data_IF_471074941690
#
_entry.id   IF_471074941690
#
_cell.length_a   1.000
_cell.length_b   1.000
_cell.length_c   1.000
_cell.angle_alpha   90.00
_cell.angle_beta   90.00
_cell.angle_gamma   90.00
#
_symmetry.space_group_name_H-M   'P 1'
#
loop_
_entity.id
_entity.type
_entity.pdbx_description
1 polymer ?
#
# COMPACT_ATOMS: atom_id res chain seq x y z
N UNK A 1 50.44 15.26 -2.98
CA UNK A 1 50.94 16.22 -4.22
C UNK A 1 48.87 15.91 -5.06
N UNK A 2 48.21 16.39 -4.90
CA UNK A 2 46.63 16.04 -5.42
C UNK A 2 47.13 16.97 -6.62
N UNK A 3 48.16 16.55 -7.72
CA UNK A 3 47.91 17.00 -8.71
C UNK A 3 46.94 16.67 -9.87
N UNK A 4 46.07 15.38 -9.64
CA UNK A 4 45.21 14.84 -9.97
C UNK A 4 43.50 15.19 -9.53
N UNK A 5 42.72 15.84 -10.33
CA UNK A 5 41.46 15.63 -9.23
C UNK A 5 40.47 15.09 -10.29
N UNK A 6 39.37 14.72 -9.72
CA UNK A 6 37.97 14.20 -10.50
C UNK A 6 36.62 14.69 -9.44
N UNK A 7 35.60 15.61 -10.35
CA UNK A 7 35.09 16.00 -9.82
C UNK A 7 33.64 15.15 -9.52
N UNK A 8 33.19 15.14 -7.87
CA UNK A 8 32.27 14.29 -7.45
C UNK A 8 33.09 12.68 -6.60
N UNK A 9 34.83 12.77 -7.36
CA UNK A 9 35.25 12.00 -6.21
C UNK A 9 36.50 12.19 -5.41
N UNK A 10 36.69 11.49 -4.71
CA UNK A 10 38.03 11.31 -3.76
C UNK A 10 39.14 10.26 -4.43
N UNK A 11 40.20 10.74 -4.35
CA UNK A 11 41.56 9.96 -4.76
C UNK A 11 42.07 9.52 -3.72
N UNK A 12 42.09 8.28 -3.13
CA UNK A 12 42.47 6.88 -3.03
C UNK A 12 43.61 6.39 -3.36
N UNK A 13 44.13 6.71 -4.08
CA UNK A 13 46.01 6.59 -4.14
C UNK A 13 46.31 6.09 -5.84
N UNK A 14 47.12 5.18 -5.62
CA UNK A 14 47.82 4.70 -6.96
C UNK A 14 47.12 3.37 -7.29
N UNK A 15 46.81 2.67 -8.70
CA UNK A 15 46.78 1.23 -9.02
C UNK A 15 47.55 1.23 -10.06
N UNK A 16 47.73 -0.33 -10.37
CA UNK A 16 48.47 -1.19 -10.92
C UNK A 16 47.65 -0.51 -12.38
N UNK A 17 46.51 -0.59 -12.16
CA UNK A 17 45.47 -0.80 -13.33
C UNK A 17 44.50 0.54 -13.49
N UNK A 18 43.74 0.65 -14.52
CA UNK A 18 42.58 1.92 -14.22
C UNK A 18 41.74 1.88 -14.50
N UNK A 19 41.19 0.15 -14.40
CA UNK A 19 40.11 -1.01 -13.96
C UNK A 19 40.26 -1.55 -12.32
N UNK A 20 41.16 -1.42 -11.53
CA UNK A 20 41.51 -2.10 -10.47
C UNK A 20 41.10 -0.82 -9.46
N UNK A 21 40.04 -1.84 -8.30
CA UNK A 21 39.82 -0.96 -7.09
C UNK A 21 40.51 -0.79 -5.95
N UNK A 22 41.43 -1.43 -6.26
CA UNK A 22 42.37 -1.58 -5.23
C UNK A 22 44.25 -0.40 -5.57
N UNK A 23 43.85 0.38 -4.24
CA UNK A 23 44.68 1.20 -4.22
C UNK A 23 46.20 1.34 -3.73
N UNK A 24 47.22 1.80 -3.88
CA UNK A 24 48.04 2.01 -3.01
C UNK A 24 48.39 3.61 -2.49
N UNK A 25 48.24 3.94 -1.28
CA UNK A 25 48.14 5.17 -0.60
C UNK A 25 49.32 6.44 -1.15
N UNK A 26 48.76 7.40 -1.50
CA UNK A 26 50.20 8.53 -2.32
C UNK A 26 50.89 8.57 -0.98
N UNK A 27 52.17 8.56 -1.27
CA UNK A 27 53.70 8.77 -0.48
C UNK A 27 54.47 7.57 -0.30
N UNK A 28 53.30 6.26 -0.42
CA UNK A 28 53.88 4.64 -0.20
C UNK A 28 55.04 4.92 -1.05
N UNK A 29 56.13 4.20 -0.51
CA UNK A 29 57.38 3.47 -1.41
C UNK A 29 57.16 2.28 -2.11
N UNK A 30 57.15 2.22 -3.45
CA UNK A 30 56.89 1.18 -4.13
C UNK A 30 58.43 0.88 -4.70
N UNK A 31 58.74 -0.83 -5.08
CA UNK A 31 59.86 -0.98 -5.84
C UNK A 31 59.40 -1.28 -7.31
N UNK A 32 60.75 -0.68 -7.92
CA UNK A 32 60.14 -0.71 -9.76
C UNK A 32 61.47 -1.54 -10.30
N UNK A 33 61.09 -2.29 -11.30
CA UNK A 33 62.42 -3.26 -11.70
C UNK A 33 62.61 -3.04 -13.35
N UNK A 34 61.27 -2.54 -13.78
CA UNK A 34 61.41 -2.02 -15.17
C UNK A 34 60.29 -0.67 -15.38
N UNK A 35 60.25 -0.13 -16.08
CA UNK A 35 58.95 1.22 -16.83
C UNK A 35 58.04 0.62 -16.18
N UNK A 36 57.10 1.56 -15.47
CA UNK A 36 55.68 1.22 -15.40
C UNK A 36 55.02 2.38 -14.99
N UNK A 37 53.55 2.09 -15.00
CA UNK A 37 52.41 2.89 -14.90
C UNK A 37 51.70 2.88 -13.96
N UNK A 38 51.63 3.77 -13.15
CA UNK A 38 50.18 4.24 -11.98
C UNK A 38 49.22 4.88 -12.19
N UNK A 39 47.68 4.17 -12.20
CA UNK A 39 46.56 4.66 -12.49
C UNK A 39 46.22 5.62 -10.82
N UNK A 40 45.38 6.97 -11.34
CA UNK A 40 44.98 7.61 -9.79
C UNK A 40 43.80 6.31 -9.73
N UNK A 41 43.43 6.23 -8.91
CA UNK A 41 41.88 5.61 -8.28
C UNK A 41 41.12 6.22 -8.00
N UNK A 42 39.89 6.41 -8.23
CA UNK A 42 38.95 7.10 -8.01
C UNK A 42 38.11 6.50 -7.15
N UNK A 43 37.48 6.84 -6.28
CA UNK A 43 36.00 6.44 -5.35
C UNK A 43 35.11 7.68 -5.27
N UNK A 44 33.82 7.05 -4.90
CA UNK A 44 32.52 7.95 -4.90
C UNK A 44 31.35 6.62 -3.87
N UNK A 45 31.52 6.90 -3.17
CA UNK A 45 30.70 6.71 -2.00
C UNK A 45 29.40 6.02 -2.31
N UNK A 46 28.30 5.44 -2.09
CA UNK A 46 27.36 4.99 -2.77
C UNK A 46 26.36 5.90 -1.71
N UNK A 47 25.03 6.42 -1.91
CA UNK A 47 23.86 6.31 -1.05
C UNK A 47 23.17 5.80 -0.45
N UNK A 48 22.92 6.50 1.07
CA UNK A 48 21.77 5.66 1.84
C UNK A 48 20.61 6.40 1.72
N UNK A 49 19.54 5.48 1.81
CA UNK A 49 17.87 6.08 1.71
C UNK A 49 17.39 5.11 2.97
N UNK A 50 16.37 5.82 3.75
CA UNK A 50 15.92 5.40 4.63
C UNK A 50 14.05 5.27 4.36
N UNK A 51 13.26 4.46 4.93
CA UNK A 51 12.03 4.19 4.39
C UNK A 51 11.57 4.27 6.35
N UNK A 52 10.54 5.13 6.93
CA UNK A 52 9.71 5.26 7.68
C UNK A 52 8.82 4.99 7.77
N UNK A 53 8.13 4.37 8.90
CA UNK A 53 6.49 4.09 9.02
C UNK A 53 5.33 5.09 9.82
N UNK A 54 3.86 5.29 9.30
CA UNK A 54 3.53 5.94 9.93
C UNK A 54 2.23 5.35 9.91
N UNK A 55 1.80 4.71 11.16
CA UNK A 55 0.75 4.09 11.22
C UNK A 55 -0.82 4.62 10.68
N UNK A 56 -0.74 5.74 10.47
CA UNK A 56 -2.16 6.46 9.43
C UNK A 56 -3.53 6.42 10.42
N UNK A 57 -3.36 6.71 11.81
CA UNK A 57 -4.08 6.59 12.20
C UNK A 57 -4.75 5.28 13.01
N UNK A 58 -3.52 4.19 12.58
CA UNK A 58 -3.90 3.12 13.44
C UNK A 58 -2.52 3.45 15.01
N UNK A 59 -2.77 2.27 15.84
CA UNK A 59 -1.16 1.91 16.64
C UNK A 59 0.04 1.39 16.28
N UNK A 60 0.75 1.02 17.06
CA UNK A 60 1.70 -0.01 16.83
C UNK A 60 3.06 0.27 16.70
N UNK A 61 4.25 -1.00 16.55
CA UNK A 61 5.55 -0.35 16.59
C UNK A 61 6.00 -0.09 15.27
N UNK A 62 5.13 -0.09 14.04
CA UNK A 62 5.87 0.27 13.24
C UNK A 62 6.46 1.95 12.65
N UNK A 63 6.32 2.60 14.06
CA UNK A 63 6.64 3.98 13.26
C UNK A 63 8.33 3.80 14.61
N UNK A 64 8.82 2.69 15.03
CA UNK A 64 10.11 2.66 15.41
C UNK A 64 10.82 1.37 15.32
N UNK A 65 10.69 1.32 13.87
CA UNK A 65 11.28 1.00 12.75
C UNK A 65 11.59 1.79 11.67
N UNK A 66 12.95 1.07 11.34
CA UNK A 66 13.17 1.96 9.72
C UNK A 66 14.01 1.22 8.88
N UNK A 67 13.72 1.30 7.44
CA UNK A 67 13.77 0.23 6.64
C UNK A 67 14.98 1.31 6.28
N UNK A 68 16.28 0.47 5.29
CA UNK A 68 17.33 1.31 5.25
C UNK A 68 17.66 0.39 3.86
N UNK A 69 18.47 0.99 2.75
CA UNK A 69 19.24 0.57 2.25
C UNK A 69 20.73 1.65 1.41
N UNK A 70 21.93 0.91 0.99
CA UNK A 70 22.89 1.75 0.49
C UNK A 70 22.77 1.31 -0.97
N UNK A 71 23.20 2.03 -2.08
CA UNK A 71 23.55 1.62 -3.39
C UNK A 71 24.86 1.22 -3.24
N UNK A 72 26.12 0.78 -3.65
CA UNK A 72 27.15 0.46 -3.84
C UNK A 72 27.68 1.55 -4.10
N UNK A 73 29.64 1.38 -3.79
CA UNK A 73 30.53 2.31 -4.18
C UNK A 73 30.68 2.07 -5.46
N UNK A 74 31.17 3.70 -6.11
CA UNK A 74 31.49 3.26 -7.63
C UNK A 74 33.03 3.65 -7.71
N UNK A 75 34.46 2.97 -8.25
CA UNK A 75 35.45 3.37 -8.51
C UNK A 75 35.39 3.91 -10.03
N UNK A 76 36.44 4.87 -9.74
CA UNK A 76 37.10 5.48 -11.74
C UNK A 76 35.93 5.98 -12.33
N UNK A 77 35.66 4.59 -13.57
CA UNK A 77 34.36 5.74 -14.07
C UNK A 77 33.40 5.05 -13.86
N UNK A 78 33.12 3.89 -13.04
CA UNK A 78 31.77 3.28 -12.83
C UNK A 78 30.50 4.54 -12.16
N UNK A 79 29.30 4.07 -12.07
CA UNK A 79 28.33 4.99 -11.92
C UNK A 79 27.81 4.67 -10.75
N UNK A 80 27.44 5.37 -9.79
CA UNK A 80 26.65 5.21 -8.57
C UNK A 80 25.21 4.90 -8.59
N UNK A 81 24.69 3.85 -8.79
CA UNK A 81 23.42 3.35 -8.27
C UNK A 81 22.71 4.60 -7.70
N UNK A 82 21.15 5.44 -8.45
CA UNK A 82 20.06 6.43 -7.73
C UNK A 82 19.38 5.61 -7.27
N UNK A 83 19.09 3.94 -7.12
CA UNK A 83 18.02 3.44 -6.29
C UNK A 83 18.90 2.15 -5.66
N UNK A 84 18.13 1.79 -4.74
CA UNK A 84 18.15 0.48 -3.80
C UNK A 84 17.03 -0.10 -3.49
N UNK A 85 17.13 -1.42 -2.85
CA UNK A 85 15.84 -2.03 -2.47
C UNK A 85 16.06 -2.42 -1.04
N UNK A 86 14.67 -1.79 -0.65
CA UNK A 86 14.27 -2.15 0.57
C UNK A 86 12.77 -3.51 0.81
N UNK A 87 13.14 -3.89 1.55
CA UNK A 87 11.40 -4.63 2.02
C UNK A 87 11.00 -4.13 3.03
N UNK A 88 9.65 -3.74 2.40
CA UNK A 88 8.43 -2.98 3.33
C UNK A 88 8.34 -4.32 4.53
N UNK A 89 8.02 -3.32 5.93
CA UNK A 89 7.81 -4.37 7.20
C UNK A 89 7.09 -5.17 6.90
N UNK A 90 6.35 -6.46 7.93
CA UNK A 90 4.87 -6.38 7.67
C UNK A 90 3.85 -5.74 8.72
N UNK A 91 2.68 -5.99 8.79
CA UNK A 91 1.97 -5.54 9.21
C UNK A 91 1.88 -5.10 11.17
N UNK A 92 2.70 -4.35 11.27
CA UNK A 92 3.05 -3.70 13.07
C UNK A 92 1.93 -2.85 13.34
N UNK A 93 0.78 -2.22 12.52
CA UNK A 93 0.13 -1.28 13.25
C UNK A 93 -1.29 -2.11 13.05
N UNK A 94 -2.32 -1.59 14.29
CA UNK A 94 -3.46 -1.88 14.41
C UNK A 94 -4.22 -1.12 14.69
N UNK A 95 -5.95 -1.13 13.99
CA UNK A 95 -7.22 0.39 13.57
C UNK A 95 -7.90 -0.78 14.87
N UNK A 96 -8.31 -0.18 15.42
CA UNK A 96 -9.76 -0.87 15.60
C UNK A 96 -11.01 -0.90 14.64
N UNK A 97 -11.93 -2.02 14.51
CA UNK A 97 -12.40 -1.97 13.39
C UNK A 97 -11.99 -2.07 11.90
N UNK A 98 -10.85 -1.74 11.73
CA UNK A 98 -10.35 -2.01 10.33
C UNK A 98 -9.49 -2.85 9.93
N UNK A 99 -8.97 -3.13 8.83
CA UNK A 99 -8.16 -4.19 7.96
C UNK A 99 -7.30 -4.12 7.59
N UNK A 100 -5.78 -3.90 7.48
CA UNK A 100 -4.67 -3.44 7.43
C UNK A 100 -4.52 -4.12 5.94
N UNK A 101 -4.67 -3.04 4.51
CA UNK A 101 -3.89 -3.34 3.17
C UNK A 101 -2.87 -3.27 2.69
N UNK A 102 -2.05 -2.69 3.49
CA UNK A 102 -0.46 -2.15 2.75
C UNK A 102 -0.34 -0.87 3.32
N UNK A 103 1.15 -0.60 2.49
CA UNK A 103 2.05 0.58 2.53
C UNK A 103 2.09 1.48 2.16
N UNK A 104 1.28 2.88 1.51
CA UNK A 104 1.28 3.65 0.36
C UNK A 104 2.57 4.96 0.68
N UNK A 105 2.38 5.77 -0.45
CA UNK A 105 3.73 6.63 -0.27
C UNK A 105 2.62 8.13 0.12
N UNK A 106 1.64 7.84 0.46
CA UNK A 106 0.93 9.05 1.36
C UNK A 106 0.12 8.80 2.33
N UNK A 107 -0.80 9.50 3.19
CA UNK A 107 -1.34 8.98 4.09
C UNK A 107 -3.10 9.33 3.33
N UNK A 108 -3.17 9.58 2.17
CA UNK A 108 -4.72 9.77 1.81
C UNK A 108 -4.57 8.81 0.15
N UNK A 109 -3.51 8.12 -0.19
CA UNK A 109 -3.33 6.98 -1.12
C UNK A 109 -3.97 5.93 -0.59
N UNK A 110 -4.93 5.43 -1.88
CA UNK A 110 -5.93 4.10 -1.32
C UNK A 110 -5.05 3.05 -1.82
N UNK A 111 -4.35 3.27 -2.64
CA UNK A 111 -2.98 2.20 -3.36
C UNK A 111 -1.96 1.72 -2.37
N UNK A 112 -1.07 1.05 -2.44
CA UNK A 112 -0.09 1.11 -2.38
C UNK A 112 0.70 -0.67 -2.53
N UNK A 113 2.06 -0.86 -1.72
CA UNK A 113 2.77 -2.03 -2.03
C UNK A 113 2.07 -2.83 -0.43
N UNK A 114 2.10 -3.95 -0.65
CA UNK A 114 1.61 -5.05 0.36
C UNK A 114 2.88 -5.11 0.99
N UNK A 115 2.37 -5.58 2.61
CA UNK A 115 3.64 -6.02 3.82
C UNK A 115 4.33 -7.23 3.24
N UNK A 116 5.54 -6.91 3.41
CA UNK A 116 6.55 -7.97 2.83
C UNK A 116 7.29 -7.88 1.51
N UNK A 117 6.58 -7.15 0.73
CA UNK A 117 7.46 -6.61 -0.75
C UNK A 117 8.91 -5.61 -0.68
N UNK A 118 9.30 -6.19 -1.89
CA UNK A 118 10.26 -5.54 -2.34
C UNK A 118 10.08 -4.27 -2.84
N UNK A 119 10.48 -2.90 -3.03
CA UNK A 119 10.61 -1.78 -3.61
C UNK A 119 12.12 -1.37 -3.81
N UNK A 120 11.81 -0.30 -4.75
CA UNK A 120 13.11 0.83 -5.52
C UNK A 120 13.12 1.54 -4.41
N UNK A 121 13.99 2.24 -3.60
CA UNK A 121 14.32 3.54 -2.96
C UNK A 121 15.02 4.48 -3.47
N UNK A 122 14.84 5.12 -4.21
CA UNK A 122 15.41 6.52 -4.80
C UNK A 122 16.01 7.79 -3.64
N UNK A 123 14.93 8.06 -2.83
CA UNK A 123 14.91 9.04 -1.63
C UNK A 123 14.68 8.40 -0.37
N UNK A 124 14.95 9.12 1.08
CA UNK A 124 14.32 8.65 1.85
C UNK A 124 12.89 9.37 2.07
N UNK A 125 11.79 8.66 2.85
CA UNK A 125 10.99 8.88 3.07
C UNK A 125 9.50 7.70 3.73
N UNK A 126 8.92 8.26 4.45
CA UNK A 126 7.61 7.98 4.98
C UNK A 126 6.43 7.18 4.09
N UNK A 127 6.47 5.69 4.45
CA UNK A 127 5.17 5.07 4.38
C UNK A 127 3.87 4.98 5.11
N UNK A 128 2.89 4.97 4.61
CA UNK A 128 1.68 5.55 5.60
C UNK A 128 0.98 4.07 5.19
N UNK A 129 0.37 3.82 6.74
CA UNK A 129 -0.58 2.07 6.35
C UNK A 129 -2.13 2.77 5.46
N UNK A 130 -2.32 1.89 4.95
CA UNK A 130 -4.06 1.70 4.43
C UNK A 130 -4.73 0.61 5.25
N UNK A 131 -5.75 1.68 5.40
CA UNK A 131 -7.13 0.82 6.55
C UNK A 131 -8.14 0.97 5.23
N UNK A 132 -8.89 -0.25 5.48
CA UNK A 132 -9.96 -0.72 5.00
C UNK A 132 -10.89 -1.60 5.57
N UNK A 133 -12.37 -1.05 5.52
CA UNK A 133 -13.14 -1.51 6.49
C UNK A 133 -14.28 -2.20 4.53
N UNK A 134 -14.63 -3.55 5.02
CA UNK A 134 -14.96 -3.66 4.13
C UNK A 134 -16.45 -3.91 3.71
N UNK A 135 -16.87 -3.93 2.31
CA UNK A 135 -18.21 -3.52 1.75
C UNK A 135 -18.90 -4.53 2.70
N UNK A 136 -20.25 -4.03 2.91
CA UNK A 136 -21.50 -4.67 4.02
C UNK A 136 -22.67 -4.87 2.82
N UNK A 137 -22.80 -6.15 3.08
CA UNK A 137 -24.16 -6.77 2.07
C UNK A 137 -24.98 -7.22 2.46
N UNK A 138 -26.65 -6.59 2.49
CA UNK A 138 -27.68 -6.69 3.20
C UNK A 138 -28.28 -7.39 1.86
N UNK A 139 -29.62 -8.42 2.52
CA UNK A 139 -29.85 -9.29 1.43
C UNK A 139 -31.88 -8.98 2.39
N UNK A 140 -32.52 -8.91 1.28
CA UNK A 140 -34.42 -8.37 2.20
C UNK A 140 -34.76 -9.90 1.21
N UNK A 141 -35.49 -10.45 2.07
CA UNK A 141 -36.43 -11.53 1.42
C UNK A 141 -37.72 -11.53 1.47
N UNK A 142 -38.38 -11.98 0.74
CA UNK A 142 -39.91 -11.77 0.62
C UNK A 142 -40.52 -13.30 1.04
N UNK A 143 -41.65 -12.83 1.60
CA UNK A 143 -42.83 -13.85 1.70
C UNK A 143 -44.25 -13.62 1.79
N UNK A 144 -44.49 -14.12 0.79
CA UNK A 144 -46.02 -14.49 0.24
C UNK A 144 -47.30 -14.15 1.09
N UNK A 145 -46.81 -14.50 2.31
CA UNK A 145 -47.90 -14.79 3.61
C UNK A 145 -48.63 -15.43 3.84
N UNK A 146 -48.42 -16.68 2.93
CA UNK A 146 -49.80 -17.55 2.69
C UNK A 146 -50.30 -17.67 0.98
N UNK A 147 -50.03 -16.25 0.61
CA UNK A 147 -49.97 -16.21 -0.93
C UNK A 147 -48.98 -17.20 -1.86
N UNK A 148 -49.39 -17.40 -2.97
CA UNK A 148 -48.24 -17.76 -3.88
C UNK A 148 -47.15 -16.58 -4.78
N UNK A 149 -46.23 -17.19 -5.05
CA UNK A 149 -45.41 -16.79 -5.40
C UNK A 149 -43.67 -16.48 -5.18
N UNK A 150 -42.96 -16.66 -5.34
CA UNK A 150 -41.46 -16.43 -5.29
C UNK A 150 -40.67 -15.37 -5.52
N UNK A 151 -40.84 -14.24 -5.03
CA UNK A 151 -39.95 -13.02 -5.39
C UNK A 151 -38.13 -13.52 -5.21
N UNK A 152 -37.81 -12.83 -5.91
CA UNK A 152 -35.98 -12.95 -5.67
C UNK A 152 -35.79 -12.11 -4.55
N UNK A 153 -34.64 -12.42 -3.90
CA UNK A 153 -34.00 -11.45 -2.86
C UNK A 153 -33.59 -10.34 -3.52
N UNK A 154 -34.07 -9.12 -3.09
CA UNK A 154 -33.66 -7.67 -3.12
C UNK A 154 -32.04 -7.75 -2.22
N UNK A 155 -31.22 -6.54 -2.81
CA UNK A 155 -29.76 -6.84 -1.92
C UNK A 155 -29.01 -5.19 -2.23
N UNK A 156 -28.57 -5.09 -1.33
CA UNK A 156 -28.07 -3.33 -0.99
C UNK A 156 -26.65 -3.92 -0.62
N UNK A 157 -25.61 -3.21 -1.32
CA UNK A 157 -24.53 -3.23 -0.97
C UNK A 157 -23.75 -1.64 -0.45
N UNK A 158 -23.25 -2.06 1.29
CA UNK A 158 -22.84 -0.49 1.77
C UNK A 158 -21.33 -1.01 1.00
N UNK A 159 -20.67 0.49 0.64
CA UNK A 159 -19.29 0.41 -0.53
C UNK A 159 -17.64 0.14 0.71
N UNK A 160 -16.97 -0.55 0.47
CA UNK A 160 -16.06 -0.31 1.74
C UNK A 160 -15.23 0.93 1.60
N UNK A 161 -14.92 1.52 2.85
CA UNK A 161 -14.18 2.68 2.90
C UNK A 161 -12.97 2.86 3.53
N UNK A 162 -11.63 3.67 3.42
CA UNK A 162 -10.66 3.66 3.85
C UNK A 162 -10.06 4.79 4.25
N UNK A 163 -9.21 4.36 5.23
CA UNK A 163 -8.21 5.51 5.87
C UNK A 163 -9.25 6.45 6.86
N UNK A 164 -9.91 5.58 7.59
CA UNK A 164 -10.59 6.51 8.51
C UNK A 164 -11.98 7.05 8.28
N UNK A 165 -12.37 7.11 6.98
CA UNK A 165 -13.68 7.38 5.97
C UNK A 165 -14.61 6.66 6.99
N UNK A 166 -15.89 7.48 7.12
CA UNK A 166 -16.80 6.96 7.47
C UNK A 166 -17.72 6.45 6.64
N UNK A 167 -17.71 4.97 6.91
CA UNK A 167 -18.90 4.16 6.37
C UNK A 167 -20.06 4.15 6.65
N UNK A 168 -21.18 4.04 5.60
CA UNK A 168 -23.01 4.07 5.76
C UNK A 168 -23.05 3.13 6.99
N UNK A 169 -23.87 2.95 7.37
CA UNK A 169 -24.86 2.30 8.63
C UNK A 169 -26.42 1.24 7.82
N UNK A 170 -26.21 1.89 6.59
CA UNK A 170 -27.65 1.21 6.24
C UNK A 170 -27.36 1.54 4.51
N UNK A 171 -28.68 0.93 3.83
CA UNK A 171 -28.51 1.13 2.42
C UNK A 171 -29.87 0.54 2.28
N UNK A 172 -30.52 0.93 0.74
CA UNK A 172 -31.74 1.11 0.49
C UNK A 172 -31.99 0.16 -0.85
N UNK A 173 -33.04 -0.47 -0.76
CA UNK A 173 -34.01 -1.65 -1.55
C UNK A 173 -34.70 -0.60 -2.71
N UNK A 174 -35.08 -1.22 -3.27
CA UNK A 174 -37.06 -1.15 -4.17
C UNK A 174 -37.35 -2.11 -4.01
N UNK A 175 -38.53 -2.51 -2.99
CA UNK A 175 -39.41 -3.15 -2.47
C UNK A 175 -40.60 -3.96 -4.37
N UNK A 176 -40.49 -5.31 -4.35
CA UNK A 176 -41.21 -5.85 -5.49
C UNK A 176 -42.30 -5.21 -5.58
N UNK A 177 -43.24 -4.96 -6.78
CA UNK A 177 -44.36 -5.04 -7.03
C UNK A 177 -45.68 -5.43 -6.43
N UNK A 178 -46.08 -4.88 -6.46
CA UNK A 178 -48.15 -5.91 -5.99
C UNK A 178 -48.08 -6.83 -7.02
N UNK A 179 -47.66 -7.15 -8.01
CA UNK A 179 -47.64 -8.44 -9.06
C UNK A 179 -46.90 -9.94 -8.58
N UNK A 180 -46.00 -9.50 -7.69
CA UNK A 180 -45.25 -10.72 -7.15
C UNK A 180 -45.63 -11.79 -6.57
N UNK A 181 -46.39 -11.18 -5.45
CA UNK A 181 -47.57 -12.55 -5.03
C UNK A 181 -49.13 -12.53 -5.19
N UNK A 182 -49.63 -13.23 -5.29
CA UNK A 182 -50.82 -13.67 -5.60
C UNK A 182 -51.26 -14.35 -4.48
N UNK A 183 -52.51 -13.95 -3.41
CA UNK A 183 -53.69 -14.88 -2.83
C UNK A 183 -55.43 -14.24 -3.51
N UNK A 184 -55.65 -15.74 -3.77
CA UNK A 184 -56.93 -15.59 -4.47
C UNK A 184 -57.79 -15.09 -3.24
N UNK A 185 -58.71 -14.14 -3.68
CA UNK A 185 -59.86 -12.95 -2.82
C UNK A 185 -59.08 -12.21 -2.54
N UNK A 186 -57.53 -11.62 -2.46
CA UNK A 186 -56.78 -10.83 -2.27
C UNK A 186 -56.25 -10.48 -3.17
N UNK A 187 -56.52 -9.08 -2.30
CA UNK A 187 -54.87 -7.91 -3.50
C UNK A 187 -53.87 -7.46 -2.16
N UNK A 188 -52.41 -7.51 -2.97
CA UNK A 188 -51.75 -7.45 -2.19
C UNK A 188 -50.87 -5.66 -1.96
N UNK A 189 -51.34 -5.28 -1.39
CA UNK A 189 -51.42 -3.90 -0.90
C UNK A 189 -50.12 -2.99 -0.08
N UNK A 190 -48.95 -4.10 0.21
CA UNK A 190 -47.64 -3.74 0.38
C UNK A 190 -46.84 -5.04 1.24
N UNK A 191 -45.70 -4.26 1.21
CA UNK A 191 -44.98 -5.14 2.49
C UNK A 191 -44.96 -4.61 3.86
N UNK A 192 -44.92 -5.82 4.46
CA UNK A 192 -44.41 -5.64 6.12
C UNK A 192 -43.46 -6.03 6.75
N UNK A 193 -43.01 -5.77 7.70
CA UNK A 193 -42.33 -6.23 8.32
C UNK A 193 -42.04 -7.94 9.54
N UNK A 194 -43.91 -8.03 9.70
CA UNK A 194 -43.95 -8.96 10.21
C UNK A 194 -45.54 -9.91 9.48
N UNK A 195 -45.36 -10.69 9.60
CA UNK A 195 -47.16 -11.82 8.94
C UNK A 195 -48.85 -11.06 9.47
N UNK A 196 -48.08 -10.55 11.01
CA UNK A 196 -49.19 -9.74 11.45
C UNK A 196 -49.50 -8.17 11.13
N UNK A 197 -48.89 -7.81 10.57
CA UNK A 197 -48.40 -6.40 10.30
C UNK A 197 -49.55 -6.00 9.31
N UNK A 198 -50.32 -4.94 9.52
CA UNK A 198 -51.23 -4.64 8.88
C UNK A 198 -50.71 -2.85 7.76
N UNK A 199 -49.95 -2.41 8.72
CA UNK A 199 -49.21 -1.04 7.95
C UNK A 199 -47.89 -1.40 7.44
N UNK A 200 -47.87 -1.09 6.39
CA UNK A 200 -46.48 -1.57 5.32
C UNK A 200 -46.34 -0.69 4.48
N UNK A 201 -45.29 -0.90 4.06
CA UNK A 201 -44.34 -0.44 2.82
C UNK A 201 -44.94 -0.22 1.65
N UNK A 202 -45.90 0.66 0.76
CA UNK A 202 -46.21 0.71 -0.44
C UNK A 202 -45.01 -0.23 -1.34
N UNK A 203 -45.95 -0.86 -2.64
CA UNK A 203 -44.97 -1.51 -3.34
C UNK A 203 -44.49 -0.92 -4.25
N UNK A 204 -42.88 -1.31 -4.85
CA UNK A 204 -42.36 -0.26 -5.69
C UNK A 204 -41.29 1.35 -4.58
N UNK A 205 -41.54 1.20 -3.18
CA UNK A 205 -41.48 1.91 -2.85
C UNK A 205 -39.84 1.36 -2.44
N UNK A 206 -38.69 2.13 -2.29
CA UNK A 206 -37.42 2.32 -1.55
C UNK A 206 -37.69 2.11 0.31
N UNK A 207 -37.47 0.86 0.58
CA UNK A 207 -37.39 0.18 1.68
C UNK A 207 -35.96 1.33 2.81
N UNK A 208 -36.31 1.22 4.03
CA UNK A 208 -35.23 1.33 4.63
C UNK A 208 -34.82 -0.26 5.68
N UNK A 209 -33.85 -0.57 5.83
CA UNK A 209 -33.29 -1.84 6.38
C UNK A 209 -32.68 -1.08 7.67
#
# INVERSE_FOLDING_TARGET
DSSCAKSGYTFEGWGTSSTTHSATPAGTSVSISSNTTRYAIWYKAGKGYTVSYDCNGGSGSAEQVTGWCTTDDAYNDETVSNSCKVTLIGAQCSRSGWTFEGWATSSTTLVGAAAGSEIDVSSSHTRYAIWKKPAIKYTLTYNCNGGSGSPDASTCTIPAVYNGATQATSCMVTLHPNTACSYSGWSLIGWGKSSSTHEGLATGTAGYS
#
